data_IF_385758649211
#
_entry.id   IF_385758649211
#
_cell.length_a   1.000
_cell.length_b   1.000
_cell.length_c   1.000
_cell.angle_alpha   90.00
_cell.angle_beta   90.00
_cell.angle_gamma   90.00
#
_symmetry.space_group_name_H-M   'P 1'
#
loop_
_entity.id
_entity.type
_entity.pdbx_description
1 polymer ?
#
# COMPACT_ATOMS: atom_id res chain seq x y z
N UNK A 1 -14.32 -12.13 31.65
CA UNK A 1 -15.22 -11.43 32.31
C UNK A 1 -16.39 -11.54 31.33
N UNK A 2 -17.18 -11.62 32.36
CA UNK A 2 -18.93 -11.81 31.33
C UNK A 2 -19.20 -10.78 30.20
N UNK A 3 -18.68 -9.77 30.31
CA UNK A 3 -18.89 -8.42 28.88
C UNK A 3 -18.33 -8.98 27.93
N UNK A 4 -17.22 -10.39 28.08
CA UNK A 4 -16.43 -10.41 26.75
C UNK A 4 -17.13 -11.48 26.08
N UNK A 5 -18.35 -12.16 26.12
CA UNK A 5 -19.03 -12.64 25.50
C UNK A 5 -19.30 -12.33 23.89
N UNK A 6 -19.31 -11.73 23.46
CA UNK A 6 -19.18 -11.16 22.52
C UNK A 6 -17.86 -11.79 21.12
N UNK A 7 -18.19 -12.62 20.58
CA UNK A 7 -17.77 -13.33 19.72
C UNK A 7 -16.08 -12.60 19.34
N UNK A 8 -14.97 -13.48 20.10
CA UNK A 8 -13.70 -13.10 19.69
C UNK A 8 -13.18 -13.31 17.90
N UNK A 9 -13.03 -11.99 17.79
CA UNK A 9 -13.02 -11.75 16.87
C UNK A 9 -11.55 -12.40 16.00
N UNK A 10 -11.55 -13.41 15.26
CA UNK A 10 -10.86 -14.97 14.40
C UNK A 10 -9.92 -14.23 13.83
N UNK A 11 -8.50 -12.98 14.60
CA UNK A 11 -7.44 -12.14 13.23
C UNK A 11 -6.75 -13.03 13.07
N UNK A 12 -6.79 -14.46 13.73
CA UNK A 12 -5.32 -15.33 12.63
C UNK A 12 -5.74 -16.55 11.94
N UNK A 13 -7.45 -17.17 12.57
CA UNK A 13 -7.92 -18.05 11.85
C UNK A 13 -9.15 -17.42 10.79
N UNK A 14 -9.50 -16.73 10.87
CA UNK A 14 -9.89 -16.27 9.61
C UNK A 14 -9.65 -15.50 8.47
N UNK A 15 -9.59 -15.68 7.26
CA UNK A 15 -8.59 -15.04 6.16
C UNK A 15 -9.19 -13.50 6.13
N UNK A 16 -10.42 -13.36 6.29
CA UNK A 16 -11.25 -11.65 6.11
C UNK A 16 -10.48 -11.02 7.42
N UNK A 17 -10.52 -11.45 8.17
CA UNK A 17 -10.24 -10.98 10.13
C UNK A 17 -8.56 -10.91 9.76
N UNK A 18 -8.24 -11.69 9.11
CA UNK A 18 -6.40 -11.39 9.35
C UNK A 18 -6.29 -10.30 8.04
N UNK A 19 -6.88 -10.52 6.62
CA UNK A 19 -6.57 -8.95 5.93
C UNK A 19 -6.86 -7.97 6.45
N UNK A 20 -7.40 -7.70 7.20
CA UNK A 20 -8.88 -6.39 7.92
C UNK A 20 -7.30 -6.12 8.56
N UNK A 21 -6.52 -7.35 9.75
CA UNK A 21 -5.93 -6.72 10.42
C UNK A 21 -4.42 -5.89 9.80
N UNK A 22 -3.93 -7.15 9.22
CA UNK A 22 -2.88 -6.53 8.16
C UNK A 22 -2.65 -5.45 7.75
N UNK A 23 -4.20 -4.88 6.83
CA UNK A 23 -4.58 -3.39 6.56
C UNK A 23 -3.81 -2.31 7.61
N UNK A 24 -4.72 -2.69 8.51
CA UNK A 24 -4.84 -1.85 9.91
C UNK A 24 -3.55 -1.59 10.57
N UNK A 25 -2.63 -2.97 10.58
CA UNK A 25 -1.27 -2.71 11.24
C UNK A 25 -0.64 -1.61 10.31
N UNK A 26 -0.60 -2.05 8.84
CA UNK A 26 0.34 -1.22 7.59
C UNK A 26 -0.49 0.26 7.63
N UNK A 27 -1.41 0.82 8.30
CA UNK A 27 -2.08 1.78 8.20
C UNK A 27 -1.23 2.85 9.26
N UNK A 28 -1.16 1.97 10.84
CA UNK A 28 -0.20 2.50 11.73
C UNK A 28 0.95 2.72 11.58
N UNK A 29 1.54 1.53 11.09
CA UNK A 29 3.40 1.63 10.96
C UNK A 29 3.34 2.84 9.87
N UNK A 30 2.28 3.15 8.53
CA UNK A 30 2.68 3.81 7.60
C UNK A 30 2.02 5.37 8.23
N UNK A 31 1.13 5.66 9.17
CA UNK A 31 0.63 6.65 9.58
C UNK A 31 1.33 7.58 10.19
N UNK A 32 2.38 7.76 10.41
CA UNK A 32 3.31 8.57 10.81
C UNK A 32 4.09 9.30 9.73
N UNK A 33 4.59 8.74 8.91
CA UNK A 33 4.96 9.14 7.68
C UNK A 33 4.33 10.13 6.64
N UNK A 34 3.24 9.31 6.86
CA UNK A 34 1.88 10.53 6.06
C UNK A 34 1.88 11.87 6.77
N UNK A 35 1.61 11.60 8.09
CA UNK A 35 1.60 12.74 8.82
C UNK A 35 2.49 13.90 9.07
N UNK A 36 4.16 13.21 9.13
CA UNK A 36 4.77 14.64 9.00
C UNK A 36 5.11 15.09 7.57
N UNK A 37 4.44 14.29 6.46
CA UNK A 37 4.47 14.57 5.20
C UNK A 37 3.13 15.71 5.13
N UNK A 38 2.44 15.39 5.51
CA UNK A 38 1.45 16.38 5.29
C UNK A 38 1.38 17.65 5.87
N UNK A 39 1.91 17.38 7.07
CA UNK A 39 1.67 18.76 8.00
C UNK A 39 3.11 19.53 7.42
N UNK A 40 4.17 18.92 6.84
CA UNK A 40 4.75 19.81 5.81
C UNK A 40 4.04 20.64 5.01
N UNK A 41 3.41 19.79 4.14
CA UNK A 41 2.82 20.56 2.82
C UNK A 41 2.04 21.47 3.40
N UNK A 42 1.14 21.48 4.53
CA UNK A 42 0.39 22.48 5.30
C UNK A 42 0.72 23.47 5.43
N UNK A 43 2.01 23.40 6.05
CA UNK A 43 2.96 24.71 6.45
C UNK A 43 3.29 25.49 5.45
N UNK A 44 3.69 24.88 4.09
CA UNK A 44 4.06 25.43 2.49
C UNK A 44 2.72 26.18 1.76
N UNK A 45 1.38 26.02 2.32
CA UNK A 45 0.42 26.46 1.89
C UNK A 45 -0.21 27.87 2.20
N UNK A 46 0.36 29.25 1.18
CA UNK A 46 0.37 30.27 2.19
C UNK A 46 -1.37 30.52 2.46
N UNK A 47 -1.26 31.85 3.15
CA UNK A 47 -2.06 31.97 3.89
C UNK A 47 -3.30 33.00 3.18
N UNK A 48 -2.97 34.13 2.27
CA UNK A 48 -3.30 34.42 1.38
C UNK A 48 -4.37 33.65 0.46
N UNK A 49 -4.23 32.90 0.40
CA UNK A 49 -5.44 31.89 -0.31
C UNK A 49 -6.48 31.27 0.62
N UNK A 50 -6.49 31.55 2.13
CA UNK A 50 -7.38 31.09 2.89
C UNK A 50 -8.16 32.50 3.43
N UNK A 51 -7.54 33.26 3.32
CA UNK A 51 -7.94 34.61 4.09
C UNK A 51 -9.35 34.67 2.76
N UNK A 52 -8.17 35.26 1.36
CA UNK A 52 -9.51 35.17 0.21
C UNK A 52 -10.85 34.36 -0.12
N UNK A 53 -10.27 32.97 0.83
CA UNK A 53 -11.55 32.24 0.45
C UNK A 53 -12.57 32.67 1.62
N UNK A 54 -12.04 33.26 2.61
CA UNK A 54 -12.57 33.74 3.67
C UNK A 54 -13.65 34.95 3.15
N UNK A 55 -12.99 35.86 2.77
CA UNK A 55 -13.65 36.70 2.23
C UNK A 55 -14.60 36.70 1.26
N UNK A 56 -14.55 35.60 0.19
CA UNK A 56 -15.65 35.24 -0.80
C UNK A 56 -16.85 34.19 0.26
N UNK A 57 -16.89 34.22 1.85
CA UNK A 57 -17.43 33.57 2.40
C UNK A 57 -17.21 31.72 2.29
N UNK A 58 -16.67 31.49 2.07
CA UNK A 58 -16.20 29.67 2.02
C UNK A 58 -16.54 29.00 3.33
N UNK A 59 -16.90 28.18 3.69
CA UNK A 59 -17.14 27.45 4.42
C UNK A 59 -15.61 26.50 4.54
N UNK A 60 -15.66 25.76 5.95
CA UNK A 60 -14.00 25.06 6.29
C UNK A 60 -14.36 23.99 4.97
N UNK A 61 -15.64 23.35 4.69
CA UNK A 61 -15.58 22.16 3.79
C UNK A 61 -15.10 22.55 2.19
N UNK A 62 -15.69 23.54 2.05
CA UNK A 62 -15.05 24.24 0.86
C UNK A 62 -13.59 24.87 0.58
N UNK A 63 -12.83 25.43 1.87
CA UNK A 63 -11.19 25.15 2.02
C UNK A 63 -10.60 24.48 1.61
N UNK A 64 -11.49 22.70 2.29
CA UNK A 64 -10.31 21.73 2.10
C UNK A 64 -10.42 21.07 1.30
N UNK A 65 -11.62 21.34 0.35
CA UNK A 65 -11.97 20.52 -0.74
C UNK A 65 -11.22 21.14 -2.10
N UNK A 66 -11.21 22.50 -2.25
CA UNK A 66 -10.79 23.46 -3.24
C UNK A 66 -9.69 23.96 -2.78
N UNK A 67 -8.75 24.07 -1.53
CA UNK A 67 -7.40 24.84 -1.38
C UNK A 67 -6.71 23.52 -1.11
N UNK A 68 -6.92 22.97 0.31
CA UNK A 68 -5.97 21.80 0.95
C UNK A 68 -5.86 20.90 0.38
N UNK A 69 -6.85 19.89 0.10
CA UNK A 69 -6.48 18.87 -0.97
C UNK A 69 -5.82 19.05 -1.88
N UNK A 70 -6.66 19.74 -2.69
CA UNK A 70 -5.58 19.39 -4.79
C UNK A 70 -4.31 19.67 -4.24
N UNK A 71 -3.74 20.77 -2.99
CA UNK A 71 -2.27 21.29 -2.75
C UNK A 71 -1.62 19.77 -2.25
N UNK A 72 -2.53 19.32 -1.15
CA UNK A 72 -1.89 17.57 -0.69
C UNK A 72 -1.75 17.11 -1.74
N UNK A 73 -2.93 16.86 -2.79
CA UNK A 73 -2.45 15.98 -3.71
C UNK A 73 -1.70 15.64 -4.73
N UNK A 74 -1.29 17.46 -4.93
CA UNK A 74 -0.66 18.07 -6.16
C UNK A 74 1.37 17.43 -5.48
N UNK A 75 1.33 17.57 -4.33
CA UNK A 75 2.55 17.54 -3.40
C UNK A 75 2.86 16.22 -3.59
N UNK A 76 1.76 15.35 -2.44
CA UNK A 76 2.18 14.21 -1.99
C UNK A 76 1.76 13.32 -3.41
N UNK A 77 1.46 13.11 -4.53
CA UNK A 77 1.00 12.10 -5.80
C UNK A 77 1.85 11.18 -5.68
N UNK A 78 3.61 11.56 -6.10
CA UNK A 78 4.82 10.72 -6.01
C UNK A 78 4.78 9.87 -5.28
N UNK A 79 5.12 10.95 -3.86
CA UNK A 79 4.96 9.92 -2.82
C UNK A 79 4.30 8.64 -2.31
N UNK A 80 2.88 9.13 -2.51
CA UNK A 80 1.82 7.76 -2.71
C UNK A 80 1.84 7.11 -3.57
N UNK A 81 2.55 7.70 -4.41
CA UNK A 81 3.18 5.97 -5.95
C UNK A 81 4.14 5.31 -5.13
N UNK A 82 5.34 5.60 -4.66
CA UNK A 82 6.20 5.15 -3.91
C UNK A 82 6.07 4.24 -2.51
N UNK A 83 4.85 4.93 -1.85
CA UNK A 83 4.32 4.33 -1.18
C UNK A 83 3.43 3.24 -1.45
N UNK A 84 2.59 2.96 -2.54
CA UNK A 84 1.38 2.08 -2.93
C UNK A 84 2.59 1.15 -3.57
N UNK A 85 3.99 1.22 -4.36
CA UNK A 85 4.47 0.23 -5.21
C UNK A 85 5.39 -0.59 -3.52
N UNK A 86 5.94 0.00 -2.52
CA UNK A 86 6.24 -0.47 -1.49
C UNK A 86 5.61 -1.38 -0.78
N UNK A 87 4.22 -0.98 -0.51
CA UNK A 87 3.41 -1.71 0.02
C UNK A 87 2.46 -3.15 -0.63
N UNK A 88 3.39 -3.06 -1.79
CA UNK A 88 2.43 -3.94 -2.94
C UNK A 88 3.70 -5.21 -2.99
N UNK A 89 4.69 -4.91 -2.54
CA UNK A 89 6.09 -5.57 -2.56
C UNK A 89 6.48 -5.95 -0.81
N UNK A 90 5.87 -5.62 -0.06
CA UNK A 90 5.66 -5.42 1.65
C UNK A 90 5.62 -7.27 2.28
N UNK A 91 6.83 -7.76 2.07
CA UNK A 91 6.96 -8.95 2.77
C UNK A 91 6.95 -9.32 3.78
N UNK A 92 7.53 -8.35 4.38
CA UNK A 92 8.05 -8.64 6.12
C UNK A 92 6.41 -8.32 6.87
N UNK A 93 5.78 -7.67 6.33
CA UNK A 93 4.33 -7.72 7.61
C UNK A 93 3.22 -8.98 7.39
N UNK A 94 3.83 -9.29 6.41
CA UNK A 94 2.50 -10.70 5.80
C UNK A 94 3.38 -11.43 6.25
N UNK A 95 4.96 -11.97 6.55
CA UNK A 95 5.58 -13.22 6.72
C UNK A 95 5.27 -12.95 8.85
N UNK A 96 5.92 -11.89 9.32
CA UNK A 96 6.04 -11.75 10.45
C UNK A 96 4.84 -12.09 11.03
N UNK A 97 3.28 -11.43 10.47
CA UNK A 97 2.42 -11.63 11.00
C UNK A 97 1.72 -13.05 11.71
N UNK A 98 1.83 -14.00 10.76
CA UNK A 98 1.61 -15.52 10.62
C UNK A 98 1.80 -16.34 9.35
N UNK A 99 3.32 -15.36 8.58
CA UNK A 99 3.37 -16.54 7.50
C UNK A 99 2.70 -16.61 6.54
N UNK A 100 1.88 -15.51 6.25
CA UNK A 100 0.56 -15.84 5.15
C UNK A 100 -0.35 -16.52 5.30
N UNK A 101 -0.85 -17.32 6.34
CA UNK A 101 -1.65 -17.69 7.01
C UNK A 101 -3.22 -17.07 6.81
N UNK A 102 -4.37 -17.86 7.68
CA UNK A 102 -4.70 -18.64 7.37
C UNK A 102 -5.00 -19.69 6.38
N UNK A 103 -5.43 -20.80 6.58
CA UNK A 103 -5.84 -21.46 5.08
C UNK A 103 -4.99 -21.41 4.14
N UNK A 104 -5.30 -22.00 2.83
CA UNK A 104 -4.58 -22.08 1.59
C UNK A 104 -5.47 -21.67 0.43
N UNK A 105 -4.63 -21.19 -0.37
CA UNK A 105 -5.61 -20.75 -1.97
C UNK A 105 -4.98 -21.51 -2.61
N UNK A 106 -4.32 -22.94 -2.69
CA UNK A 106 -3.90 -23.86 -3.19
C UNK A 106 -2.16 -24.04 -3.59
N UNK A 107 -1.62 -24.32 -4.22
CA UNK A 107 -0.35 -24.00 -5.23
C UNK A 107 0.51 -23.70 -3.95
N UNK A 108 0.36 -24.40 -2.19
CA UNK A 108 1.40 -24.10 -1.26
C UNK A 108 1.42 -22.71 -1.04
N UNK A 109 0.28 -21.79 -1.57
CA UNK A 109 0.21 -20.32 -0.88
C UNK A 109 -0.76 -20.38 0.50
N UNK A 110 -0.54 -19.58 1.30
CA UNK A 110 -1.11 -18.94 2.11
C UNK A 110 -2.87 -17.94 1.99
N UNK A 111 -3.57 -17.45 2.21
CA UNK A 111 -4.08 -16.47 1.94
C UNK A 111 -4.45 -15.43 1.57
N UNK A 112 -3.38 -15.10 2.83
CA UNK A 112 -2.62 -13.28 2.63
C UNK A 112 -1.47 -13.10 2.11
N UNK A 113 -0.60 -14.50 1.83
CA UNK A 113 0.27 -14.43 1.05
C UNK A 113 0.16 -13.52 -0.23
N UNK A 114 1.42 -12.55 -0.42
CA UNK A 114 2.01 -12.01 -1.28
C UNK A 114 2.94 -12.52 -2.67
N UNK A 115 2.61 -12.56 -3.64
CA UNK A 115 3.53 -12.76 -4.58
C UNK A 115 5.35 -13.32 -4.02
N UNK A 116 5.98 -12.52 -3.65
CA UNK A 116 7.24 -12.61 -3.07
C UNK A 116 7.12 -13.51 -1.53
N UNK A 117 5.94 -13.15 -0.83
CA UNK A 117 6.25 -14.32 0.36
C UNK A 117 5.66 -15.57 0.19
N UNK A 118 4.66 -15.67 -0.84
CA UNK A 118 4.90 -17.04 -1.93
C UNK A 118 5.63 -18.09 -2.22
N UNK A 119 6.37 -17.38 -2.89
CA UNK A 119 7.94 -17.49 -3.34
C UNK A 119 9.11 -18.27 -2.49
N UNK A 120 9.06 -17.01 -1.29
CA UNK A 120 10.24 -17.62 -0.49
C UNK A 120 9.55 -18.38 0.68
N UNK A 121 7.84 -18.51 0.93
CA UNK A 121 7.38 -19.85 1.52
C UNK A 121 7.76 -21.36 0.45
N UNK A 122 7.64 -21.27 -0.68
CA UNK A 122 7.77 -22.47 -1.43
C UNK A 122 9.68 -22.90 -1.30
N UNK A 123 10.58 -22.11 -1.24
CA UNK A 123 12.00 -22.47 -0.94
C UNK A 123 12.51 -22.34 0.45
N UNK A 124 11.52 -21.94 1.77
CA UNK A 124 12.04 -22.32 2.95
C UNK A 124 10.59 -23.50 4.05
N UNK A 125 10.13 -23.92 3.44
CA UNK A 125 9.03 -24.82 3.42
C UNK A 125 9.42 -26.34 4.08
N UNK A 126 9.43 -27.20 4.45
CA UNK A 126 9.10 -28.42 4.99
C UNK A 126 9.86 -28.90 3.78
N UNK A 127 9.70 -29.08 2.92
CA UNK A 127 10.03 -29.37 1.66
C UNK A 127 10.94 -28.20 0.49
N UNK A 128 11.44 -28.08 0.59
CA UNK A 128 11.83 -26.50 -0.45
C UNK A 128 11.72 -26.93 -1.81
N UNK A 129 10.66 -26.39 -2.62
CA UNK A 129 10.94 -26.45 -3.99
C UNK A 129 11.89 -25.10 -4.91
N UNK A 130 12.83 -24.96 -4.83
CA UNK A 130 13.58 -24.37 -5.80
C UNK A 130 13.16 -24.41 -7.23
N UNK A 131 12.99 -25.33 -7.71
CA UNK A 131 12.63 -25.71 -8.98
C UNK A 131 11.50 -24.38 -9.60
N UNK A 132 10.59 -25.25 -8.84
CA UNK A 132 9.26 -24.62 -8.81
C UNK A 132 8.95 -22.74 -8.67
N UNK A 133 10.00 -22.14 -7.48
CA UNK A 133 10.25 -21.16 -6.72
C UNK A 133 11.20 -20.57 -8.18
N UNK A 134 12.39 -20.42 -8.59
CA UNK A 134 12.77 -20.08 -9.52
C UNK A 134 12.15 -20.21 -11.05
N UNK A 135 11.16 -21.05 -11.34
CA UNK A 135 9.69 -20.61 -12.68
C UNK A 135 9.40 -19.98 -12.33
N UNK A 136 8.27 -19.92 -11.35
CA UNK A 136 7.65 -18.96 -11.07
C UNK A 136 7.95 -17.21 -10.53
N UNK A 137 8.85 -17.07 -10.69
CA UNK A 137 9.77 -15.92 -10.26
C UNK A 137 10.23 -15.51 -11.95
N UNK A 138 10.79 -16.83 -12.94
CA UNK A 138 10.95 -16.12 -14.30
C UNK A 138 9.66 -15.46 -14.95
N UNK A 139 8.90 -16.28 -14.38
CA UNK A 139 7.55 -16.06 -15.03
C UNK A 139 7.12 -14.70 -14.80
N UNK A 140 7.12 -14.21 -13.48
CA UNK A 140 6.99 -13.28 -12.92
C UNK A 140 7.43 -11.82 -13.36
N UNK A 141 8.73 -12.06 -13.52
CA UNK A 141 9.48 -11.11 -14.03
C UNK A 141 9.08 -10.56 -15.35
N UNK A 142 8.80 -11.76 -16.25
CA UNK A 142 8.54 -11.13 -17.77
C UNK A 142 7.17 -10.60 -17.64
N UNK A 143 6.33 -11.23 -16.85
CA UNK A 143 5.27 -10.14 -16.57
C UNK A 143 5.64 -8.55 -16.28
N UNK A 144 5.91 -8.58 -15.22
CA UNK A 144 6.56 -7.43 -14.73
C UNK A 144 6.81 -6.41 -15.98
N UNK A 145 7.99 -6.76 -16.30
CA UNK A 145 8.92 -6.16 -17.23
C UNK A 145 7.80 -5.93 -18.59
N UNK A 146 7.00 -6.72 -18.90
CA UNK A 146 6.12 -6.78 -20.28
C UNK A 146 5.41 -5.91 -20.00
N UNK A 147 4.72 -5.34 -18.83
CA UNK A 147 3.72 -4.11 -18.15
C UNK A 147 4.14 -3.01 -17.97
N UNK A 148 5.62 -3.02 -17.63
CA UNK A 148 6.30 -1.74 -17.55
C UNK A 148 7.17 -0.91 -18.69
N UNK A 149 7.35 -2.38 -19.82
CA UNK A 149 7.89 -1.03 -20.82
C UNK A 149 6.27 -0.81 -21.46
N UNK A 150 5.19 -1.70 -21.35
CA UNK A 150 4.00 -0.89 -21.80
C UNK A 150 3.31 0.56 -21.38
N UNK A 151 3.96 0.18 -19.89
CA UNK A 151 3.30 1.75 -19.08
C UNK A 151 4.50 2.75 -19.86
N UNK A 152 5.47 2.52 -19.69
CA UNK A 152 6.36 3.53 -20.12
C UNK A 152 6.60 3.85 -21.82
N UNK A 153 5.67 3.10 -22.62
CA UNK A 153 5.68 3.42 -23.76
C UNK A 153 4.41 4.26 -24.05
N UNK A 154 3.83 4.22 -23.48
CA UNK A 154 2.67 4.88 -22.91
C UNK A 154 2.49 6.19 -22.58
N UNK A 155 3.27 6.31 -21.37
CA UNK A 155 3.40 7.65 -20.62
C UNK A 155 3.92 8.85 -20.64
N UNK A 156 4.90 8.32 -22.23
CA UNK A 156 6.39 9.46 -23.17
C UNK A 156 6.97 9.92 -21.58
N UNK A 157 7.49 9.16 -21.22
CA UNK A 157 8.63 9.72 -19.93
C UNK A 157 9.12 10.35 -20.37
N UNK A 158 10.15 10.07 -21.75
CA UNK A 158 11.22 10.68 -22.46
C UNK A 158 10.95 12.47 -23.32
N UNK A 159 9.08 12.61 -23.19
CA UNK A 159 9.13 13.84 -23.48
C UNK A 159 8.98 15.40 -22.48
N UNK A 160 9.65 14.79 -21.13
CA UNK A 160 9.19 15.53 -20.25
C UNK A 160 10.93 16.26 -19.91
N UNK A 161 12.11 15.52 -20.66
CA UNK A 161 13.39 16.59 -20.85
C UNK A 161 13.51 17.49 -21.41
N UNK A 162 12.75 17.60 -22.11
CA UNK A 162 13.01 19.27 -23.43
C UNK A 162 11.89 20.20 -23.25
N UNK A 163 11.84 20.61 -21.86
CA UNK A 163 10.65 21.61 -21.29
C UNK A 163 11.56 22.71 -20.81
#
# INVERSE_FOLDING_TARGET
LPFLDGALIPWKTDPTWTKIALIMMQGWLGFPYIYVLTLGILQSIPNDLYEAAYIDGANAWQKFRNITFPMILAVAAPTLISQYTFNFNNFSIMYLFNGGGPGSVGGGAGSTDILISWIYRLTTGTSPQYSMAAAVTLIISIIVISISMIAFKKLHAFDMEDV
#
